data_IF_458263950362
#
_entry.id   IF_458263950362
#
_cell.length_a   1.000
_cell.length_b   1.000
_cell.length_c   1.000
_cell.angle_alpha   90.00
_cell.angle_beta   90.00
_cell.angle_gamma   90.00
#
_symmetry.space_group_name_H-M   'P 1'
#
loop_
_entity.id
_entity.type
_entity.pdbx_description
1 polymer ?
#
# COMPACT_ATOMS: atom_id res chain seq x y z
N UNK A 1 1.88 15.71 -2.74
CA UNK A 1 0.65 15.55 -4.18
C UNK A 1 -0.46 14.41 -3.82
N UNK A 2 -1.82 14.74 -3.50
CA UNK A 2 -2.87 14.00 -3.34
C UNK A 2 -2.91 12.74 -4.52
N UNK A 3 -3.10 11.21 -3.44
CA UNK A 3 -3.46 10.33 -4.24
C UNK A 3 -4.66 10.52 -4.98
N UNK A 4 -5.13 9.97 -6.73
CA UNK A 4 -5.95 9.67 -6.71
C UNK A 4 -6.85 8.85 -6.10
N UNK A 5 -8.07 9.12 -6.05
CA UNK A 5 -8.96 7.70 -5.80
C UNK A 5 -9.11 6.16 -5.66
N UNK A 6 -9.02 6.10 -6.85
CA UNK A 6 -8.61 5.10 -7.36
C UNK A 6 -7.39 4.51 -7.30
N UNK A 7 -6.31 5.38 -6.81
CA UNK A 7 -4.90 4.28 -6.43
C UNK A 7 -4.59 4.29 -4.22
N UNK A 8 -5.95 5.26 -4.29
CA UNK A 8 -5.67 5.34 -2.59
C UNK A 8 -6.47 4.36 -2.11
N UNK A 9 -7.44 3.78 -3.33
CA UNK A 9 -8.22 3.07 -2.24
C UNK A 9 -7.66 1.44 -2.81
N UNK A 10 -6.59 1.07 -4.29
CA UNK A 10 -6.27 0.10 -4.41
C UNK A 10 -5.04 -0.34 -2.84
N UNK A 11 -4.64 1.01 -2.45
CA UNK A 11 -3.45 1.01 -1.70
C UNK A 11 -4.22 0.31 0.11
N UNK A 12 -5.29 1.21 0.04
CA UNK A 12 -6.01 0.55 1.46
C UNK A 12 -6.55 -0.78 1.26
N UNK A 13 -6.66 -1.33 0.24
CA UNK A 13 -6.60 -2.97 -0.15
C UNK A 13 -6.25 -3.62 -0.11
N UNK A 14 -4.91 -3.36 -0.32
CA UNK A 14 -3.68 -3.99 -0.32
C UNK A 14 -3.12 -4.25 1.32
N UNK A 15 -3.52 -2.67 1.79
CA UNK A 15 -2.98 -2.72 3.77
C UNK A 15 -3.83 -3.99 4.43
N UNK A 16 -5.26 -4.09 4.10
CA UNK A 16 -6.30 -5.15 4.34
C UNK A 16 -5.72 -6.59 3.91
N UNK A 17 -5.81 -6.65 2.73
CA UNK A 17 -5.13 -8.21 2.27
C UNK A 17 -3.59 -8.29 2.60
N UNK A 18 -2.72 -7.86 2.88
CA UNK A 18 -1.27 -7.99 3.84
C UNK A 18 -1.19 -7.67 4.78
N UNK A 19 -2.07 -7.99 5.66
CA UNK A 19 -1.99 -6.69 7.14
C UNK A 19 -1.05 -7.52 7.92
N UNK A 20 -0.39 -8.50 7.88
CA UNK A 20 0.52 -8.98 8.43
C UNK A 20 1.81 -8.06 7.91
N UNK A 21 1.69 -7.19 6.89
CA UNK A 21 3.11 -6.46 6.32
C UNK A 21 2.78 -5.07 7.32
N UNK A 22 2.02 -4.63 8.16
CA UNK A 22 1.17 -3.43 8.36
C UNK A 22 0.82 -3.97 9.91
N UNK A 23 1.39 -4.76 10.71
CA UNK A 23 0.95 -4.70 12.24
C UNK A 23 1.33 -3.53 13.06
N UNK A 24 2.09 -2.63 12.15
CA UNK A 24 2.57 -1.60 13.26
C UNK A 24 1.59 -0.26 13.10
N UNK A 25 1.10 -0.60 11.89
CA UNK A 25 0.45 1.01 11.48
C UNK A 25 -1.21 0.51 11.89
N UNK A 26 -1.71 1.71 12.48
CA UNK A 26 -2.78 1.28 12.66
C UNK A 26 -3.82 1.66 11.40
N UNK A 27 -4.76 0.51 11.95
CA UNK A 27 -6.03 0.00 10.33
C UNK A 27 -6.33 1.38 9.74
N UNK A 28 -6.93 1.97 10.76
CA UNK A 28 -7.63 3.21 10.08
C UNK A 28 -6.95 4.47 9.62
N UNK A 29 -6.25 4.20 9.32
CA UNK A 29 -4.98 5.74 8.88
C UNK A 29 -4.62 5.61 7.73
N UNK A 30 -5.74 6.64 7.20
CA UNK A 30 -6.30 7.37 5.93
C UNK A 30 -4.72 7.48 4.92
N UNK A 31 -5.52 6.56 3.81
CA UNK A 31 -4.13 6.92 2.50
C UNK A 31 -4.78 8.15 1.48
N UNK A 32 -3.83 9.08 1.62
CA UNK A 32 -4.41 10.58 1.42
C UNK A 32 -3.42 11.13 0.07
N UNK A 33 -2.31 10.79 0.39
CA UNK A 33 -1.64 11.28 -0.64
C UNK A 33 -0.35 10.42 -1.46
N UNK A 34 0.41 10.29 -2.56
CA UNK A 34 1.20 9.52 -3.16
C UNK A 34 2.38 8.95 -1.90
N UNK A 35 2.83 9.76 -0.82
CA UNK A 35 3.90 9.17 -0.07
C UNK A 35 3.37 8.43 0.73
N UNK A 36 2.22 8.35 0.91
CA UNK A 36 1.17 7.19 1.43
C UNK A 36 1.13 5.57 0.98
N UNK A 37 0.88 6.04 -0.28
CA UNK A 37 1.07 4.91 -1.09
C UNK A 37 2.43 4.53 -1.47
N UNK A 38 3.34 5.46 -1.57
CA UNK A 38 4.88 4.68 -1.63
C UNK A 38 5.39 3.87 -0.53
N UNK A 39 4.67 4.60 1.07
CA UNK A 39 5.13 3.39 1.94
C UNK A 39 4.47 2.36 2.40
N UNK A 40 2.80 2.12 1.82
CA UNK A 40 2.16 1.08 1.26
C UNK A 40 3.40 0.17 0.42
N UNK A 41 3.91 0.52 -0.24
CA UNK A 41 4.47 -0.25 -1.75
C UNK A 41 5.95 -0.58 -0.47
N UNK A 42 6.46 0.54 -0.22
CA UNK A 42 8.20 -0.17 0.81
C UNK A 42 7.59 -1.48 2.16
N UNK A 43 6.67 -0.96 2.22
CA UNK A 43 6.54 -2.47 3.46
C UNK A 43 5.73 -3.59 2.52
N UNK A 44 4.99 -3.43 1.76
CA UNK A 44 4.93 -4.62 0.88
C UNK A 44 6.04 -5.31 0.67
N UNK A 45 7.29 -4.33 0.32
CA UNK A 45 8.80 -5.08 -0.50
C UNK A 45 9.25 -5.18 0.89
N UNK A 46 9.45 -5.02 1.57
CA UNK A 46 9.81 -5.14 2.79
C UNK A 46 9.65 -6.06 3.60
N UNK A 47 8.59 -6.53 4.09
CA UNK A 47 7.82 -7.64 4.81
C UNK A 47 6.76 -8.56 4.23
N UNK A 48 6.80 -8.65 2.84
CA UNK A 48 5.96 -9.32 2.16
C UNK A 48 6.53 -10.57 1.24
N UNK A 49 5.56 -11.21 1.26
CA UNK A 49 6.41 -12.32 0.23
C UNK A 49 6.32 -11.90 -1.33
N UNK A 50 6.28 -12.70 -2.09
CA UNK A 50 6.33 -12.71 -3.41
C UNK A 50 4.74 -12.11 -4.44
N UNK A 51 3.85 -12.74 -3.64
CA UNK A 51 2.21 -11.98 -3.57
C UNK A 51 2.57 -10.50 -3.58
N UNK A 52 2.64 -10.36 -2.41
CA UNK A 52 3.30 -8.69 -1.76
C UNK A 52 3.86 -8.17 -2.72
N UNK A 53 5.37 -8.47 -3.38
CA UNK A 53 5.93 -7.99 -4.19
C UNK A 53 5.35 -7.55 -5.44
N UNK A 54 4.81 -8.79 -5.54
CA UNK A 54 4.01 -8.46 -7.12
C UNK A 54 2.56 -7.48 -7.26
N UNK A 55 1.73 -7.28 -6.51
CA UNK A 55 1.02 -6.30 -5.65
C UNK A 55 1.49 -5.01 -5.57
N UNK A 56 2.80 -4.30 -4.65
CA UNK A 56 3.58 -3.89 -4.63
C UNK A 56 3.95 -3.22 -5.72
N UNK A 57 4.22 -3.70 -7.08
CA UNK A 57 4.91 -3.73 -8.59
C UNK A 57 3.89 -3.23 -9.28
N UNK A 58 3.02 -3.46 -8.96
CA UNK A 58 1.40 -3.11 -9.57
C UNK A 58 0.58 -1.69 -9.22
N UNK A 59 1.17 -1.63 -8.07
CA UNK A 59 0.85 -0.11 -7.52
C UNK A 59 1.35 0.81 -7.74
N UNK A 60 2.97 0.32 -7.66
CA UNK A 60 3.78 1.31 -8.34
C UNK A 60 3.55 1.86 -10.07
N UNK A 61 3.07 1.11 -10.37
CA UNK A 61 2.94 1.82 -12.09
C UNK A 61 1.72 2.35 -12.36
N UNK A 62 0.71 2.44 -11.10
CA UNK A 62 -0.48 3.44 -11.04
C UNK A 62 0.12 5.07 -10.51
N UNK A 63 1.06 4.67 -10.23
CA UNK A 63 1.57 6.24 -9.84
C UNK A 63 2.70 6.74 -10.74
#
# INVERSE_FOLDING_TARGET
>A
VPASPEVADRAADLVRRFSECFWFRHPDAAIRFTDDVRLVIEHLRDYGDKRAWDAAAELQRSL
#
